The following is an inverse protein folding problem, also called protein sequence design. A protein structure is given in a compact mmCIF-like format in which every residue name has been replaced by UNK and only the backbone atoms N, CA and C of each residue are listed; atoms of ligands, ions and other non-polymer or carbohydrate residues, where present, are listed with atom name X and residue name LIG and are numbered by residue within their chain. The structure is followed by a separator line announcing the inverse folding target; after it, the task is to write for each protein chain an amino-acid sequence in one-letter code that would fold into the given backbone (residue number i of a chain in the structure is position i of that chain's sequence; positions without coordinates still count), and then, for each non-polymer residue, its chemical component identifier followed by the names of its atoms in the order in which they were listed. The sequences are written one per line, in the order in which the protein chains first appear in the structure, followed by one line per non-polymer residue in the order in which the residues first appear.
data_IF_481061375859
#
_entry.id   IF_481061375859
#
_cell.length_a   1.000
_cell.length_b   1.000
_cell.length_c   1.000
_cell.angle_alpha   90.00
_cell.angle_beta   90.00
_cell.angle_gamma   90.00
#
_symmetry.space_group_name_H-M   'P 1'
#
loop_
_entity.id
_entity.type
_entity.pdbx_description
1 polymer ?
#
# COMPACT_ATOMS: atom_id res chain seq x y z
N UNK A 1 37.19 10.09 -32.62
CA UNK A 1 36.27 8.74 -32.58
C UNK A 1 37.05 8.09 -31.35
N UNK A 2 36.25 8.25 -30.05
CA UNK A 2 36.55 8.00 -28.79
C UNK A 2 35.40 8.82 -28.17
N UNK A 3 34.30 8.50 -28.08
CA UNK A 3 32.88 9.38 -27.42
C UNK A 3 31.60 8.78 -27.51
N UNK A 4 32.15 7.22 -27.52
CA UNK A 4 30.58 6.43 -27.60
C UNK A 4 30.53 5.21 -26.63
N UNK A 5 31.63 5.13 -25.44
CA UNK A 5 31.42 4.22 -24.75
C UNK A 5 30.98 4.57 -23.14
N UNK A 6 30.79 5.62 -23.12
CA UNK A 6 30.72 6.19 -21.72
C UNK A 6 29.09 6.49 -21.16
N UNK A 7 27.96 6.45 -22.13
CA UNK A 7 26.72 6.19 -22.26
C UNK A 7 26.24 5.73 -21.83
N UNK A 8 26.44 4.24 -22.43
CA UNK A 8 25.96 2.52 -22.34
C UNK A 8 26.25 2.14 -20.49
N UNK A 9 27.19 2.87 -20.03
CA UNK A 9 27.79 2.10 -18.79
C UNK A 9 26.74 3.19 -17.85
N UNK A 10 26.43 4.37 -18.33
CA UNK A 10 25.34 5.02 -16.91
C UNK A 10 23.74 4.62 -17.40
N UNK A 11 23.66 4.46 -18.33
CA UNK A 11 22.33 3.34 -18.66
C UNK A 11 21.66 2.20 -17.24
N UNK A 12 23.33 1.45 -16.97
CA UNK A 12 22.99 0.35 -16.46
C UNK A 12 22.86 0.72 -14.60
N UNK A 13 23.31 2.23 -14.35
CA UNK A 13 23.60 2.88 -12.95
C UNK A 13 22.68 3.21 -12.75
N UNK A 14 21.47 4.35 -13.79
CA UNK A 14 20.11 5.22 -13.19
C UNK A 14 19.51 4.24 -13.13
N UNK A 15 19.19 2.81 -13.86
CA UNK A 15 18.39 1.88 -14.07
C UNK A 15 18.13 1.16 -12.80
N UNK A 16 19.46 0.86 -12.14
CA UNK A 16 19.32 0.68 -10.41
C UNK A 16 19.18 1.26 -9.46
N UNK A 17 19.36 2.56 -9.38
CA UNK A 17 18.92 3.64 -8.72
C UNK A 17 17.76 3.83 -8.57
N UNK A 18 17.08 4.13 -9.91
CA UNK A 18 15.39 4.38 -10.10
C UNK A 18 14.40 3.23 -9.30
N UNK A 19 15.07 1.88 -9.98
CA UNK A 19 14.29 0.77 -9.54
C UNK A 19 14.55 0.68 -7.77
N UNK A 20 15.48 1.16 -7.32
CA UNK A 20 15.40 0.91 -5.95
C UNK A 20 14.53 2.11 -4.88
N UNK A 21 14.07 2.88 -5.64
CA UNK A 21 13.08 4.18 -5.37
C UNK A 21 12.10 4.01 -5.94
N UNK A 22 11.95 2.83 -6.80
CA UNK A 22 10.35 2.89 -6.98
C UNK A 22 10.02 1.19 -6.73
N UNK A 23 10.57 0.65 -5.71
CA UNK A 23 9.72 -0.35 -5.17
C UNK A 23 8.84 -0.37 -3.84
N UNK A 24 8.37 0.72 -3.63
CA UNK A 24 7.47 0.46 -2.69
C UNK A 24 6.20 0.80 -2.46
N UNK A 25 5.35 0.33 -2.27
CA UNK A 25 3.77 0.43 -2.19
C UNK A 25 3.29 -0.50 -0.94
N UNK A 26 1.81 -0.02 -0.74
CA UNK A 26 1.07 -0.34 0.06
C UNK A 26 -0.67 -1.06 -0.18
N UNK A 27 -0.76 -1.45 0.77
CA UNK A 27 -2.14 -2.13 1.23
C UNK A 27 -3.73 -1.70 0.78
N UNK A 28 -4.53 -2.67 0.51
CA UNK A 28 -5.62 -2.70 1.07
C UNK A 28 -6.21 -3.44 0.31
N UNK A 29 -7.78 -4.04 1.31
CA UNK A 29 -9.14 -4.63 1.07
C UNK A 29 -9.85 -4.09 0.05
N UNK A 30 -10.85 -4.50 -0.54
CA UNK A 30 -11.82 -4.12 -1.70
C UNK A 30 -12.34 -2.82 -1.22
N UNK A 31 -11.75 -1.52 -0.99
CA UNK A 31 -13.00 -0.40 -0.55
C UNK A 31 -12.90 0.26 -1.56
N UNK A 32 -13.64 0.78 -2.15
CA UNK A 32 -14.09 2.07 -3.16
C UNK A 32 -14.09 2.85 -2.75
N UNK A 33 -12.90 4.00 -3.71
CA UNK A 33 -12.92 5.24 -3.02
C UNK A 33 -14.22 6.17 -2.79
N UNK A 34 -15.34 5.31 -3.52
CA UNK A 34 -16.43 6.58 -3.37
C UNK A 34 -17.26 5.84 -2.38
N UNK A 35 -17.35 4.58 -2.12
CA UNK A 35 -17.67 4.33 -0.70
C UNK A 35 -17.20 4.78 0.68
N UNK A 36 -15.85 5.27 0.69
CA UNK A 36 -15.21 5.84 1.76
C UNK A 36 -15.53 7.01 2.01
N UNK A 37 -16.00 8.37 0.98
CA UNK A 37 -16.93 8.98 1.11
C UNK A 37 -17.82 9.18 1.79
N UNK A 38 -18.58 8.68 1.87
CA UNK A 38 -20.19 7.92 2.45
C UNK A 38 -20.55 7.58 3.76
N UNK A 39 -19.15 6.88 4.43
CA UNK A 39 -19.44 5.96 5.53
C UNK A 39 -18.01 6.41 6.49
N UNK A 40 -17.90 7.38 7.98
CA UNK A 40 -16.81 7.23 8.44
C UNK A 40 -16.45 5.83 8.76
N UNK A 41 -17.28 4.62 8.83
CA UNK A 41 -16.77 3.76 9.45
C UNK A 41 -15.11 2.55 8.57
N UNK A 42 -15.48 3.40 7.64
CA UNK A 42 -14.73 3.03 6.28
C UNK A 42 -13.31 3.40 6.31
N UNK A 43 -13.41 4.85 6.71
CA UNK A 43 -11.94 5.11 7.03
C UNK A 43 -11.03 4.53 7.78
N UNK A 44 -11.16 3.98 8.89
CA UNK A 44 -10.07 3.01 10.17
C UNK A 44 -9.84 1.78 8.63
N UNK A 45 -10.82 1.26 7.95
CA UNK A 45 -10.26 0.38 7.00
C UNK A 45 -8.64 0.19 5.75
N UNK A 46 -8.70 0.93 5.63
CA UNK A 46 -7.56 1.62 4.94
C UNK A 46 -5.99 1.03 5.74
N UNK A 47 -6.11 1.57 7.06
CA UNK A 47 -4.77 0.83 7.40
C UNK A 47 -5.46 -0.01 8.37
N UNK A 48 -6.54 -0.35 8.94
CA UNK A 48 -6.63 -1.29 9.89
C UNK A 48 -7.76 -2.20 9.14
N UNK A 49 -7.43 -3.57 9.62
CA UNK A 49 -7.94 -4.78 9.32
C UNK A 49 -9.64 -4.45 9.98
N UNK A 50 -9.97 -4.59 8.66
CA UNK A 50 -11.69 -5.21 8.92
C UNK A 50 -11.69 -5.79 10.71
N UNK A 51 -11.76 -4.93 11.71
CA UNK A 51 -12.00 -5.56 13.01
C UNK A 51 -13.77 -5.67 12.38
N UNK A 52 -14.17 -6.48 11.48
CA UNK A 52 -15.51 -6.31 12.14
C UNK A 52 -16.24 -6.78 13.32
N UNK A 53 -16.19 -5.27 13.69
CA UNK A 53 -16.59 -5.04 15.35
C UNK A 53 -18.63 -5.00 15.31
N UNK A 54 -18.92 -5.66 15.29
CA UNK A 54 -20.59 -5.69 15.45
C UNK A 54 -21.07 -6.78 15.55
N UNK A 55 -20.31 -7.90 16.14
CA UNK A 55 -20.79 -9.42 15.91
C UNK A 55 -21.26 -9.17 17.69
N UNK A 56 -20.99 -8.97 18.46
CA UNK A 56 -21.79 -8.66 19.82
C UNK A 56 -23.00 -8.48 20.01
N UNK A 57 -23.38 -7.67 19.38
CA UNK A 57 -24.65 -7.49 19.04
C UNK A 57 -25.69 -8.10 19.49
N UNK A 58 -25.62 -9.20 19.77
CA UNK A 58 -26.88 -10.34 19.64
C UNK A 58 -26.97 -10.77 21.08
N UNK A 59 -25.51 -10.53 22.19
CA UNK A 59 -25.75 -11.24 23.20
C UNK A 59 -26.59 -10.01 24.17
N UNK A 60 -28.00 -9.91 24.45
CA UNK A 60 -28.75 -8.96 25.06
C UNK A 60 -28.40 -8.49 26.53
N UNK A 61 -28.38 -7.78 26.65
CA UNK A 61 -27.96 -7.48 28.10
C UNK A 61 -27.88 -7.85 29.72
N UNK A 62 -26.91 -9.29 28.87
CA UNK A 62 -26.82 -9.94 30.30
C UNK A 62 -25.29 -10.26 30.13
N UNK A 63 -24.31 -9.18 30.52
CA UNK A 63 -22.86 -9.07 30.64
C UNK A 63 -22.81 -10.36 30.56
N UNK A 64 -21.37 -11.02 29.25
CA UNK A 64 -20.87 -11.58 29.83
C UNK A 64 -19.89 -12.55 30.90
N UNK A 65 -21.00 -12.84 31.88
CA UNK A 65 -20.46 -13.47 33.37
C UNK A 65 -19.59 -14.69 32.69
N UNK A 66 -18.54 -14.57 33.06
CA UNK A 66 -17.49 -16.16 33.63
C UNK A 66 -18.10 -17.08 33.79
N UNK A 67 -19.22 -17.16 34.12
CA UNK A 67 -19.90 -18.18 34.77
C UNK A 67 -20.98 -19.11 33.87
N UNK A 68 -20.97 -18.94 32.88
CA UNK A 68 -21.94 -19.20 32.00
C UNK A 68 -21.59 -20.27 30.89
N UNK A 69 -20.71 -20.57 30.44
CA UNK A 69 -19.71 -21.65 29.58
C UNK A 69 -19.98 -22.84 29.92
N UNK A 70 -20.66 -23.71 30.37
CA UNK A 70 -21.32 -25.06 30.92
C UNK A 70 -20.65 -25.93 30.18
N UNK A 71 -19.62 -26.05 29.62
CA UNK A 71 -19.68 -27.02 28.12
C UNK A 71 -18.12 -27.60 27.61
N UNK A 72 -17.29 -27.03 28.55
CA UNK A 72 -16.07 -27.53 28.19
C UNK A 72 -15.52 -28.00 29.49
N UNK A 73 -15.62 -29.44 29.20
CA UNK A 73 -15.10 -30.68 29.78
C UNK A 73 -13.66 -31.15 29.09
N UNK A 74 -12.70 -30.68 29.77
CA UNK A 74 -11.46 -31.31 29.16
C UNK A 74 -10.79 -31.10 28.60
N UNK A 75 -9.81 -30.07 28.55
CA UNK A 75 -8.40 -29.60 27.55
C UNK A 75 -8.33 -28.84 27.85
N UNK A 76 -8.06 -27.44 28.18
CA UNK A 76 -7.70 -26.31 27.91
C UNK A 76 -5.88 -26.34 27.44
N UNK A 77 -5.35 -26.46 26.21
CA UNK A 77 -3.63 -26.12 25.81
C UNK A 77 -3.72 -24.85 25.92
N UNK A 78 -2.54 -24.56 25.83
CA UNK A 78 -2.03 -22.94 26.61
C UNK A 78 -1.77 -21.95 25.74
N UNK A 79 -3.25 -21.56 24.69
CA UNK A 79 -3.56 -21.09 23.87
C UNK A 79 -5.16 -20.98 23.62
N UNK A 80 -5.82 -21.73 24.38
CA UNK A 80 -6.98 -21.58 24.23
C UNK A 80 -7.63 -21.97 23.06
N UNK A 81 -7.04 -22.86 21.86
CA UNK A 81 -7.48 -23.35 21.07
C UNK A 81 -8.13 -24.55 21.62
N UNK A 82 -9.39 -24.82 20.65
CA UNK A 82 -10.16 -26.21 21.07
C UNK A 82 -9.44 -27.02 20.30
N UNK A 83 -9.54 -28.36 21.33
CA UNK A 83 -8.62 -29.32 20.20
C UNK A 83 -9.80 -30.20 20.53
N UNK A 84 -11.05 -29.92 20.17
CA UNK A 84 -12.00 -30.80 19.18
C UNK A 84 -11.85 -31.44 17.69
N UNK A 85 -11.86 -32.80 17.83
CA UNK A 85 -11.49 -33.26 16.61
C UNK A 85 -12.09 -33.37 15.53
N UNK A 86 -13.47 -32.24 15.65
CA UNK A 86 -13.93 -31.71 14.33
C UNK A 86 -12.91 -31.09 13.08
N UNK A 87 -12.03 -32.00 12.14
CA UNK A 87 -11.66 -31.65 10.79
C UNK A 87 -11.64 -29.93 10.94
N UNK A 88 -10.34 -29.12 11.20
CA UNK A 88 -10.63 -27.87 10.88
C UNK A 88 -10.35 -27.82 9.68
N UNK A 89 -11.69 -27.25 8.49
CA UNK A 89 -11.69 -27.07 7.34
C UNK A 89 -11.24 -25.29 7.34
N UNK A 90 -10.10 -25.72 6.94
CA UNK A 90 -8.89 -24.23 6.57
C UNK A 90 -9.68 -24.24 5.11
N UNK A 91 -11.07 -24.35 4.54
CA UNK A 91 -11.32 -23.74 3.06
C UNK A 91 -12.79 -23.34 3.88
N UNK A 92 -13.38 -23.52 5.30
CA UNK A 92 -14.39 -22.95 5.90
C UNK A 92 -14.86 -21.55 5.68
N UNK A 93 -15.41 -20.91 4.92
CA UNK A 93 -15.49 -19.40 5.13
C UNK A 93 -14.08 -18.05 4.64
N UNK A 94 -13.65 -19.24 3.08
CA UNK A 94 -12.79 -18.41 2.17
C UNK A 94 -13.13 -17.83 0.88
N UNK A 95 -12.96 -16.63 1.00
CA UNK A 95 -13.60 -15.87 0.07
C UNK A 95 -12.08 -15.94 -1.64
N UNK A 96 -12.26 -15.35 -2.17
CA UNK A 96 -12.01 -15.05 -3.72
C UNK A 96 -12.48 -14.14 -4.45
N UNK A 97 -11.49 -12.83 -4.77
CA UNK A 97 -12.00 -12.35 -5.62
C UNK A 97 -11.06 -11.41 -6.32
N UNK A 98 -11.06 -10.17 -7.12
CA UNK A 98 -9.95 -9.94 -7.92
C UNK A 98 -10.57 -8.01 -8.50
N UNK A 99 -9.55 -7.85 -9.68
CA UNK A 99 -9.59 -6.71 -9.91
C UNK A 99 -8.88 -7.09 -11.97
N UNK A 100 -9.36 -6.98 -12.57
CA UNK A 100 -8.54 -5.92 -13.53
C UNK A 100 -8.76 -4.70 -14.19
N UNK A 101 -7.24 -4.02 -13.92
CA UNK A 101 -7.57 -2.89 -14.01
C UNK A 101 -6.55 -2.85 -15.70
N UNK A 102 -6.98 -1.90 -16.48
CA UNK A 102 -6.14 -1.23 -17.89
C UNK A 102 -6.18 0.23 -18.11
N UNK A 103 -5.30 0.67 -18.40
CA UNK A 103 -4.93 2.56 -18.12
C UNK A 103 -3.92 2.30 -19.67
N UNK A 104 -4.32 3.84 -19.49
CA UNK A 104 -3.62 4.78 -20.73
C UNK A 104 -2.87 5.43 -20.08
N UNK A 105 -1.54 6.20 -20.03
CA UNK A 105 -1.15 7.32 -20.28
C UNK A 105 -0.43 7.94 -21.21
N UNK A 106 -0.20 9.01 -21.63
CA UNK A 106 -0.37 10.21 -22.38
C UNK A 106 2.00 10.04 -22.09
N UNK A 107 2.38 10.06 -21.20
CA UNK A 107 3.56 9.80 -20.85
C UNK A 107 3.65 9.42 -19.27
N UNK A 108 5.21 8.49 -19.52
CA UNK A 108 5.82 8.12 -18.64
C UNK A 108 7.15 8.63 -17.95
N UNK A 109 6.16 9.31 -16.18
CA UNK A 109 8.01 9.69 -15.52
C UNK A 109 8.50 9.17 -14.36
N UNK A 110 9.70 9.43 -14.00
CA UNK A 110 10.14 8.55 -13.34
C UNK A 110 9.19 8.32 -12.18
N UNK A 111 8.60 8.94 -11.86
CA UNK A 111 7.64 9.29 -10.83
C UNK A 111 6.25 8.79 -10.94
N UNK A 112 5.90 8.35 -11.96
CA UNK A 112 4.69 7.73 -12.55
C UNK A 112 4.72 6.33 -13.20
N UNK A 113 5.35 5.33 -12.62
CA UNK A 113 5.74 4.29 -12.88
C UNK A 113 4.71 3.71 -13.26
N UNK A 114 3.34 3.57 -14.42
CA UNK A 114 2.59 3.50 -14.97
C UNK A 114 2.43 2.25 -15.84
N UNK A 115 3.77 1.68 -16.65
CA UNK A 115 4.12 0.86 -17.54
C UNK A 115 4.93 1.77 -18.10
N UNK A 116 4.42 1.82 -19.75
CA UNK A 116 4.70 2.54 -20.82
C UNK A 116 3.85 3.68 -21.60
N UNK A 117 4.38 4.85 -22.17
CA UNK A 117 3.70 5.62 -22.77
C UNK A 117 3.11 5.88 -24.07
N UNK A 118 1.68 6.36 -24.23
CA UNK A 118 0.81 6.07 -25.20
C UNK A 118 0.39 4.67 -25.68
N UNK A 119 0.38 3.96 -24.71
CA UNK A 119 -0.08 2.41 -24.51
C UNK A 119 -0.84 2.16 -24.06
N UNK A 120 -2.33 1.03 -24.56
CA UNK A 120 -3.29 1.13 -23.34
C UNK A 120 -2.86 -0.62 -23.34
N UNK A 121 -2.64 -0.28 -21.89
CA UNK A 121 -2.38 -1.57 -21.63
C UNK A 121 -2.81 -2.49 -19.94
N UNK A 122 -2.57 -3.66 -19.63
CA UNK A 122 -2.90 -4.33 -18.52
C UNK A 122 -1.72 -3.39 -17.19
N UNK A 123 -2.74 -3.01 -16.40
CA UNK A 123 -1.41 -2.34 -15.39
C UNK A 123 -2.03 -3.61 -13.81
N UNK A 124 -2.96 -4.13 -13.77
CA UNK A 124 -3.13 -5.12 -12.50
C UNK A 124 -4.27 -5.65 -12.84
N UNK A 125 -3.61 -7.36 -13.05
CA UNK A 125 -4.30 -8.54 -12.91
C UNK A 125 -4.75 -8.83 -11.73
N UNK A 126 -5.60 -8.81 -10.97
CA UNK A 126 -5.30 -8.95 -9.28
C UNK A 126 -6.25 -10.25 -8.82
N UNK A 127 -5.51 -11.16 -8.72
CA UNK A 127 -6.84 -12.18 -7.73
C UNK A 127 -6.35 -12.46 -6.32
N UNK A 128 -7.24 -12.51 -5.14
CA UNK A 128 -6.83 -13.07 -3.99
C UNK A 128 -7.51 -13.92 -3.44
N UNK A 129 -7.46 -14.59 -2.29
CA UNK A 129 -7.90 -15.74 -1.66
C UNK A 129 -7.47 -15.02 0.09
N UNK A 130 -8.89 -15.16 0.41
CA UNK A 130 -8.71 -14.52 1.90
C UNK A 130 -9.67 -15.54 2.72
N UNK A 131 -9.22 -15.44 4.10
CA UNK A 131 -10.14 -16.06 5.67
C UNK A 131 -9.41 -15.28 5.94
N UNK A 132 -10.72 -14.16 6.48
CA UNK A 132 -10.78 -13.36 7.50
C UNK A 132 -10.70 -14.27 8.96
N UNK A 133 -10.32 -13.50 9.83
CA UNK A 133 -10.19 -14.35 11.12
C UNK A 133 -11.47 -13.36 11.97
N UNK A 134 -12.48 -14.22 12.04
CA UNK A 134 -13.67 -13.86 12.91
C UNK A 134 -13.71 -14.42 14.48
N UNK A 135 -13.65 -13.51 15.53
CA UNK A 135 -13.55 -13.95 16.46
C UNK A 135 -14.45 -13.91 17.42
N UNK A 136 -15.44 -14.81 18.26
CA UNK A 136 -16.15 -14.75 18.62
C UNK A 136 -16.40 -14.89 20.22
N UNK A 137 -16.70 -13.62 20.96
CA UNK A 137 -16.85 -13.82 22.08
C UNK A 137 -15.78 -13.46 23.17
N UNK A 138 -14.16 -13.17 22.52
CA UNK A 138 -13.00 -12.95 22.92
C UNK A 138 -11.89 -14.48 22.53
N UNK A 139 -12.42 -15.10 21.97
CA UNK A 139 -12.00 -16.51 21.48
C UNK A 139 -10.78 -16.24 20.32
N UNK A 140 -9.78 -16.87 20.47
CA UNK A 140 -8.84 -17.09 19.51
C UNK A 140 -9.20 -17.46 18.10
N UNK A 141 -9.34 -16.66 16.64
CA UNK A 141 -10.00 -17.26 15.31
C UNK A 141 -8.37 -17.03 14.44
N UNK A 142 -8.57 -17.99 13.41
CA UNK A 142 -7.41 -17.99 12.37
C UNK A 142 -7.82 -17.30 10.87
N UNK A 143 -7.03 -16.59 10.52
CA UNK A 143 -7.09 -16.21 9.21
C UNK A 143 -5.62 -16.15 8.27
N UNK A 144 -5.92 -15.59 6.99
CA UNK A 144 -4.99 -15.69 6.31
C UNK A 144 -5.25 -15.34 5.00
N UNK A 145 -4.50 -14.38 3.86
CA UNK A 145 -4.61 -14.14 2.47
C UNK A 145 -3.38 -14.66 1.63
N UNK A 146 -3.57 -14.23 0.65
CA UNK A 146 -2.51 -14.20 -0.28
C UNK A 146 -3.29 -13.74 -1.74
N UNK A 147 -2.28 -12.72 -2.20
CA UNK A 147 -2.74 -11.84 -3.10
C UNK A 147 -1.74 -12.54 -4.28
N UNK A 148 -1.98 -12.77 -5.74
CA UNK A 148 -0.87 -12.35 -6.49
C UNK A 148 -1.64 -11.35 -7.81
N UNK A 149 -0.84 -10.90 -8.20
CA UNK A 149 -0.61 -9.97 -9.22
C UNK A 149 0.12 -9.95 -10.69
N UNK A 150 -0.66 -9.44 -11.76
CA UNK A 150 0.46 -9.42 -13.23
C UNK A 150 -0.09 -8.26 -13.74
N UNK A 151 0.72 -7.75 -14.27
CA UNK A 151 0.44 -6.57 -15.30
C UNK A 151 2.43 -5.52 -14.90
N UNK A 152 1.81 -4.63 -15.53
CA UNK A 152 2.58 -3.17 -15.72
C UNK A 152 3.26 -2.91 -14.51
N UNK A 153 2.44 -3.36 -13.74
CA UNK A 153 2.37 -2.86 -11.78
C UNK A 153 3.70 -3.70 -11.18
N UNK A 154 3.68 -5.05 -11.52
CA UNK A 154 4.16 -6.43 -11.08
C UNK A 154 5.48 -5.45 -11.00
N UNK A 155 6.51 -5.49 -10.99
CA UNK A 155 7.43 -5.07 -11.56
C UNK A 155 8.30 -4.16 -10.01
N UNK A 156 7.22 -3.24 -10.04
CA UNK A 156 7.38 -2.34 -8.66
C UNK A 156 6.72 -3.05 -7.74
N UNK A 157 6.06 -3.69 -7.56
CA UNK A 157 5.29 -4.60 -5.99
C UNK A 157 6.73 -5.58 -5.92
N UNK A 158 7.59 -6.24 -6.62
CA UNK A 158 8.42 -7.27 -6.21
C UNK A 158 8.62 -6.93 -5.65
N UNK A 159 8.96 -8.19 -4.25
CA UNK A 159 9.49 -7.67 -2.89
C UNK A 159 11.48 -8.46 -3.22
N UNK A 160 12.06 -7.62 -2.15
CA UNK A 160 13.86 -7.70 -2.70
C UNK A 160 14.07 -8.71 -1.43
N UNK A 161 15.54 -9.22 -1.68
CA UNK A 161 16.46 -9.42 -0.41
C UNK A 161 15.78 -11.38 -0.15
N UNK A 162 14.97 -11.51 -1.27
CA UNK A 162 15.22 -13.64 -1.47
C UNK A 162 16.67 -13.24 -2.35
N UNK A 163 17.44 -15.02 -2.40
CA UNK A 163 18.46 -15.10 -3.47
C UNK A 163 18.61 -14.64 -4.90
N UNK A 164 19.26 -13.44 -4.56
CA UNK A 164 19.87 -12.32 -6.30
C UNK A 164 19.97 -13.15 -7.16
N UNK A 165 19.11 -13.44 -7.97
CA UNK A 165 19.49 -14.05 -9.38
C UNK A 165 20.89 -12.64 -9.68
N UNK A 166 22.20 -13.72 -9.89
CA UNK A 166 23.49 -12.98 -9.87
C UNK A 166 23.20 -11.98 -11.08
N UNK A 167 22.27 -12.38 -12.33
CA UNK A 167 21.99 -11.85 -13.83
C UNK A 167 21.10 -10.58 -13.69
N UNK A 168 19.98 -10.69 -12.97
CA UNK A 168 19.20 -10.13 -13.09
C UNK A 168 18.85 -8.96 -11.90
N UNK A 169 19.85 -9.39 -10.39
CA UNK A 169 19.99 -8.32 -9.23
C UNK A 169 18.51 -8.62 -8.37
N UNK A 170 17.64 -9.24 -8.97
CA UNK A 170 16.08 -9.39 -7.94
C UNK A 170 16.59 -10.52 -7.08
N UNK A 171 15.40 -10.42 -6.35
CA UNK A 171 14.99 -11.47 -5.38
C UNK A 171 14.29 -11.93 -6.10
N UNK A 172 14.33 -13.75 -5.26
CA UNK A 172 13.84 -14.91 -5.89
C UNK A 172 11.96 -15.27 -5.47
N UNK A 173 11.74 -14.53 -3.93
CA UNK A 173 10.13 -14.68 -3.64
C UNK A 173 9.59 -14.56 -4.48
N UNK A 174 9.09 -13.60 -5.59
CA UNK A 174 8.24 -13.07 -5.98
C UNK A 174 9.14 -13.72 -7.79
N UNK A 175 7.79 -13.36 -8.71
CA UNK A 175 8.37 -14.30 -10.31
C UNK A 175 8.71 -12.90 -11.05
N UNK A 176 9.91 -12.86 -11.33
CA UNK A 176 10.20 -11.30 -12.17
C UNK A 176 9.87 -11.36 -13.58
N UNK A 177 9.94 -12.73 -14.59
CA UNK A 177 9.48 -12.86 -15.60
C UNK A 177 8.01 -12.63 -15.88
N UNK A 178 6.92 -11.73 -16.44
CA UNK A 178 5.92 -12.04 -17.31
C UNK A 178 6.12 -13.29 -18.08
N UNK A 179 4.37 -13.16 -19.14
CA UNK A 179 4.90 -13.85 -20.18
C UNK A 179 5.35 -13.41 -20.99
N UNK A 180 5.31 -12.25 -21.39
CA UNK A 180 6.07 -11.75 -22.80
C UNK A 180 7.11 -10.94 -22.34
N UNK A 181 8.16 -11.46 -22.37
CA UNK A 181 9.85 -10.74 -22.52
C UNK A 181 9.80 -9.35 -22.79
N UNK A 182 10.72 -8.59 -22.23
CA UNK A 182 10.89 -7.46 -22.79
C UNK A 182 9.56 -5.97 -22.58
N UNK A 183 8.62 -6.44 -22.24
CA UNK A 183 7.05 -5.86 -22.48
C UNK A 183 6.73 -4.74 -21.09
N UNK A 184 7.58 -5.05 -19.54
CA UNK A 184 7.29 -4.33 -18.42
C UNK A 184 6.67 -5.05 -17.81
N UNK A 185 6.06 -6.30 -18.00
CA UNK A 185 4.66 -6.99 -17.82
C UNK A 185 6.11 -8.28 -16.38
N UNK A 186 5.55 -7.84 -15.22
CA UNK A 186 6.10 -8.99 -14.04
C UNK A 186 4.38 -9.51 -13.06
N UNK A 187 4.91 -10.90 -12.50
CA UNK A 187 4.19 -11.26 -11.19
C UNK A 187 4.76 -10.47 -9.97
N UNK A 188 4.16 -10.37 -9.32
CA UNK A 188 4.24 -10.43 -8.01
C UNK A 188 3.10 -10.94 -6.80
N UNK A 189 3.70 -11.30 -5.52
CA UNK A 189 2.83 -12.09 -4.52
C UNK A 189 3.03 -10.88 -3.50
N UNK A 190 1.83 -10.19 -3.48
CA UNK A 190 2.36 -8.89 -2.72
C UNK A 190 1.80 -8.69 -1.08
N UNK A 191 0.66 -9.72 -1.04
CA UNK A 191 0.28 -10.64 0.38
C UNK A 191 0.60 -11.94 0.43
N UNK A 192 1.01 -12.72 1.69
CA UNK A 192 1.26 -13.38 1.76
C UNK A 192 1.22 -14.17 3.49
N UNK A 193 -0.06 -14.03 4.22
CA UNK A 193 0.00 -14.33 5.53
C UNK A 193 -0.93 -14.95 5.98
N UNK A 194 -0.37 -15.19 7.86
CA UNK A 194 -1.63 -15.85 8.46
C UNK A 194 -1.76 -14.73 9.69
N UNK A 195 -2.42 -14.61 10.22
CA UNK A 195 -3.43 -13.86 11.08
C UNK A 195 -4.49 -14.41 12.30
N UNK A 196 -3.90 -14.36 13.48
CA UNK A 196 -4.42 -14.75 14.60
C UNK A 196 -5.84 -13.40 15.35
N UNK A 197 -6.77 -13.56 15.71
CA UNK A 197 -7.25 -12.32 16.52
C UNK A 197 -8.13 -12.77 17.89
N UNK A 198 -8.10 -12.45 18.72
CA UNK A 198 -9.18 -12.03 19.67
C UNK A 198 -10.51 -11.22 19.60
N UNK A 199 -10.74 -10.28 18.56
CA UNK A 199 -11.23 -9.15 18.87
C UNK A 199 -10.54 -8.10 18.96
N UNK A 200 -9.89 -8.10 20.47
CA UNK A 200 -8.93 -6.87 20.74
C UNK A 200 -7.86 -6.74 19.92
N UNK A 201 -7.06 -7.73 19.91
CA UNK A 201 -5.69 -8.24 19.43
C UNK A 201 -5.72 -9.34 18.47
N UNK A 202 -5.25 -8.22 17.36
CA UNK A 202 -4.58 -9.58 16.47
C UNK A 202 -3.16 -9.65 15.89
N UNK A 203 -2.64 -10.85 15.56
CA UNK A 203 -1.34 -10.83 15.16
C UNK A 203 -1.46 -11.57 14.20
N UNK A 204 -0.98 -10.35 13.50
CA UNK A 204 -0.29 -10.92 11.60
C UNK A 204 1.48 -11.34 11.30
N UNK A 205 1.31 -12.25 10.75
CA UNK A 205 2.47 -12.85 9.88
C UNK A 205 3.06 -13.46 8.91
N UNK A 206 3.54 -13.05 8.56
CA UNK A 206 3.81 -13.19 6.92
C UNK A 206 4.54 -12.01 5.87
N UNK A 207 4.42 -12.27 4.44
CA UNK A 207 4.39 -11.00 4.13
C UNK A 207 3.07 -10.14 3.65
N UNK A 208 3.18 -8.61 3.75
CA UNK A 208 2.19 -7.82 3.89
C UNK A 208 2.07 -6.43 3.81
N UNK A 209 1.36 -5.85 3.29
CA UNK A 209 1.41 -4.32 3.10
C UNK A 209 2.14 -3.70 4.37
N UNK A 210 2.58 -2.73 3.78
CA UNK A 210 2.92 -1.72 4.79
C UNK A 210 1.48 -1.08 5.82
N UNK A 211 2.37 -0.44 6.38
CA UNK A 211 1.11 0.30 7.59
C UNK A 211 1.03 2.17 6.85
N UNK A 212 2.19 2.43 6.63
CA UNK A 212 2.60 3.53 6.07
C UNK A 212 1.87 4.24 4.65
N UNK A 213 1.63 5.17 5.14
CA UNK A 213 0.63 6.29 3.47
C UNK A 213 -0.23 6.54 3.65
N UNK A 214 -1.20 7.05 2.80
CA UNK A 214 -2.74 6.93 2.25
C UNK A 214 -2.92 6.09 1.00
N UNK A 215 -2.21 6.25 0.08
CA UNK A 215 -2.59 5.46 -0.94
C UNK A 215 -2.07 4.12 -1.03
N UNK A 216 -2.94 3.06 -1.88
CA UNK A 216 -2.76 2.27 -1.66
C UNK A 216 -2.43 1.49 -3.48
N UNK A 217 -1.41 -0.17 -3.12
CA UNK A 217 -1.32 -0.54 -4.15
C UNK A 217 -2.54 -1.27 -5.24
N UNK A 218 -3.17 -1.97 -4.57
CA UNK A 218 -4.26 -2.29 -5.53
C UNK A 218 -5.21 -1.20 -6.22
N UNK A 219 -5.27 -0.92 -6.98
CA UNK A 219 -6.03 0.02 -8.27
C UNK A 219 -7.48 0.27 -7.42
N UNK A 220 -8.21 -0.38 -6.89
CA UNK A 220 -9.38 -0.41 -6.27
C UNK A 220 -9.66 0.81 -4.99
N UNK A 221 -8.61 0.74 -4.07
CA UNK A 221 -8.65 1.40 -3.31
C UNK A 221 -7.73 3.07 -3.59
N UNK A 222 -7.68 3.96 -4.41
CA UNK A 222 -7.37 4.66 -5.27
C UNK A 222 -8.26 5.18 -5.81
N UNK A 223 -8.50 7.22 -5.72
CA UNK A 223 -9.07 8.14 -6.26
C UNK A 223 -8.50 8.25 -7.40
N UNK A 224 -7.13 8.06 -7.58
CA UNK A 224 -6.51 8.65 -9.00
C UNK A 224 -5.89 7.58 -9.44
N UNK A 225 -5.77 7.26 -10.71
CA UNK A 225 -4.89 6.37 -11.43
C UNK A 225 -3.65 6.67 -11.27
N UNK A 226 -2.84 7.28 -11.21
CA UNK A 226 -1.50 7.70 -10.74
C UNK A 226 -1.48 8.04 -9.26
N UNK A 227 -0.30 7.18 -8.66
CA UNK A 227 -0.16 7.32 -7.64
C UNK A 227 0.87 8.35 -7.42
N UNK A 228 0.88 9.09 -5.77
CA UNK A 228 1.61 10.20 -5.46
C UNK A 228 3.34 9.82 -5.25
N UNK A 229 4.17 10.93 -5.46
CA UNK A 229 5.48 10.53 -5.28
C UNK A 229 5.73 10.22 -4.30
N UNK A 230 5.21 10.28 -2.78
CA UNK A 230 5.82 9.65 -1.23
C UNK A 230 5.12 8.48 -1.35
N UNK A 231 4.32 8.15 -1.83
CA UNK A 231 3.94 6.51 -2.23
C UNK A 231 5.04 5.88 -3.03
N UNK A 232 5.31 5.99 -4.09
CA UNK A 232 6.56 5.43 -5.02
C UNK A 232 7.67 5.84 -4.54
N UNK A 233 8.17 6.80 -3.56
CA UNK A 233 9.49 7.72 -3.42
C UNK A 233 9.46 7.32 -1.61
N UNK A 234 8.73 7.41 -0.79
CA UNK A 234 9.10 7.60 0.13
C UNK A 234 8.17 6.62 1.43
N UNK A 235 7.81 5.29 1.12
CA UNK A 235 7.03 4.20 1.35
C UNK A 235 7.97 2.84 1.15
N UNK A 236 7.62 2.22 2.24
CA UNK A 236 7.92 0.67 1.55
C UNK A 236 5.97 0.20 1.12
N UNK A 237 6.35 -0.81 0.07
CA UNK A 237 5.15 -1.52 -0.25
C UNK A 237 4.81 -2.38 0.64
N UNK A 238 5.56 -2.84 1.18
CA UNK A 238 5.53 -4.25 1.63
C UNK A 238 6.14 -4.70 2.82
N UNK A 239 6.03 -5.67 3.73
CA UNK A 239 6.99 -6.01 4.64
C UNK A 239 6.69 -7.52 5.02
N UNK A 240 7.91 -8.22 5.65
CA UNK A 240 7.84 -9.47 6.04
C UNK A 240 7.96 -9.38 7.46
N UNK A 241 7.40 -10.15 8.22
CA UNK A 241 7.35 -10.16 9.24
C UNK A 241 6.43 -10.63 10.36
N UNK A 242 6.45 -9.45 11.67
CA UNK A 242 5.54 -9.95 12.47
C UNK A 242 4.67 -8.57 13.07
N UNK A 243 3.39 -8.51 13.08
CA UNK A 243 3.04 -6.83 13.69
C UNK A 243 1.78 -7.34 14.36
N UNK A 244 1.37 -7.26 15.39
CA UNK A 244 0.25 -6.99 16.62
C UNK A 244 -0.13 -5.80 16.53
N UNK A 245 -1.45 -5.40 16.66
CA UNK A 245 -2.41 -4.50 16.38
C UNK A 245 -3.46 -4.89 17.86
N UNK A 246 -3.61 -4.06 18.73
CA UNK A 246 -4.08 -3.72 19.99
C UNK A 246 -5.10 -2.87 19.63
N UNK A 247 -6.76 -2.98 19.74
CA UNK A 247 -7.60 -2.14 20.37
C UNK A 247 -7.87 -1.66 21.44
N UNK A 248 -6.85 -0.49 22.13
CA UNK A 248 -7.20 0.17 23.34
C UNK A 248 -8.31 1.11 23.87
N UNK A 249 -9.02 1.27 23.05
CA UNK A 249 -10.30 1.49 22.83
C UNK A 249 -11.31 1.13 21.63
N UNK A 250 -13.03 2.01 21.72
CA UNK A 250 -13.31 1.47 20.61
C UNK A 250 -12.92 3.05 19.51
N UNK A 251 -11.92 3.98 19.89
CA UNK A 251 -11.72 5.11 18.99
C UNK A 251 -10.26 4.95 18.71
N UNK A 252 -9.20 3.53 19.65
CA UNK A 252 -8.00 4.01 18.99
C UNK A 252 -7.11 2.41 18.95
N UNK A 253 -6.54 2.41 18.10
CA UNK A 253 -5.94 0.94 17.65
C UNK A 253 -4.11 1.14 18.06
N UNK A 254 -3.09 0.99 18.34
CA UNK A 254 -2.11 0.65 18.16
C UNK A 254 -1.45 -0.81 17.81
N UNK A 255 -0.46 -0.46 17.10
CA UNK A 255 0.41 -1.20 16.42
C UNK A 255 1.89 -1.53 16.53
N UNK A 256 2.77 -2.98 16.95
CA UNK A 256 3.53 -2.67 16.75
C UNK A 256 4.30 -3.95 16.36
N UNK A 257 5.54 -3.82 15.61
CA UNK A 257 6.38 -5.28 15.12
C UNK A 257 7.57 -5.57 14.48
N UNK A 258 7.58 -6.04 14.08
CA UNK A 258 9.13 -6.22 13.78
C UNK A 258 9.10 -6.94 12.14
N UNK A 259 10.16 -6.23 11.40
CA UNK A 259 10.11 -6.96 10.41
C UNK A 259 11.22 -6.64 9.55
N UNK A 260 11.65 -7.62 8.20
CA UNK A 260 13.12 -7.95 8.16
C UNK A 260 13.35 -6.85 6.92
N UNK A 261 12.65 -5.76 6.81
CA UNK A 261 13.36 -4.65 6.26
C UNK A 261 12.15 -4.10 5.78
N UNK A 262 12.58 -3.45 4.45
CA UNK A 262 11.57 -2.81 3.63
C UNK A 262 11.13 -3.85 2.37
N UNK A 263 10.16 -3.68 1.85
CA UNK A 263 10.05 -4.72 0.37
C UNK A 263 11.10 -5.66 0.09
N UNK A 264 10.66 -6.69 1.41
CA UNK A 264 11.92 -7.85 1.76
C UNK A 264 10.68 -9.06 1.75
N UNK A 265 11.05 -10.54 0.85
CA UNK A 265 10.68 -11.53 1.16
C UNK A 265 10.78 -12.12 2.43
N UNK A 266 10.87 -13.41 2.28
CA UNK A 266 11.30 -14.27 3.59
C UNK A 266 12.89 -14.35 3.69
N UNK A 267 13.59 -13.95 2.92
CA UNK A 267 14.98 -13.74 3.12
C UNK A 267 15.43 -12.36 3.65
N UNK A 268 15.88 -12.19 4.89
CA UNK A 268 16.68 -10.72 5.18
C UNK A 268 17.96 -10.20 3.79
N UNK A 269 17.87 -9.65 3.44
CA UNK A 269 18.70 -8.21 2.72
C UNK A 269 19.56 -7.49 3.21
N UNK A 270 20.99 -7.69 3.63
CA UNK A 270 21.89 -6.80 3.95
C UNK A 270 21.09 -6.35 5.26
N UNK A 271 20.76 -7.81 6.40
CA UNK A 271 21.06 -8.06 7.65
C UNK A 271 19.57 -7.27 7.83
N UNK A 272 18.91 -7.01 6.95
CA UNK A 272 17.88 -5.86 7.58
C UNK A 272 16.98 -6.68 8.71
N UNK A 273 16.50 -5.60 9.34
CA UNK A 273 15.57 -5.51 10.41
C UNK A 273 15.41 -4.37 11.18
N UNK A 274 14.00 -4.28 11.24
CA UNK A 274 13.46 -2.72 11.76
C UNK A 274 11.90 -2.98 12.20
N UNK A 275 12.27 -2.11 13.47
CA UNK A 275 10.88 -1.65 14.10
C UNK A 275 9.87 -1.32 13.30
N UNK A 276 8.31 -1.87 13.39
CA UNK A 276 6.95 -1.09 12.80
C UNK A 276 5.99 -0.77 14.02
N UNK A 277 5.41 0.00 13.66
CA UNK A 277 4.63 0.86 14.49
C UNK A 277 4.47 1.82 14.42
N UNK A 278 2.61 2.16 15.27
CA UNK A 278 1.92 3.60 15.46
C UNK A 278 1.03 3.50 16.20
N UNK A 279 -0.03 4.00 15.03
CA UNK A 279 -1.71 4.30 16.36
C UNK A 279 -2.54 4.52 14.90
N UNK A 280 -3.69 4.23 14.91
CA UNK A 280 -4.56 5.45 14.77
C UNK A 280 -5.43 5.27 15.20
N UNK A 281 -6.62 6.87 14.97
CA UNK A 281 -7.27 7.34 16.07
C UNK A 281 -8.57 7.81 15.93
N UNK A 282 -9.88 8.20 16.04
CA UNK A 282 -10.60 8.08 15.30
C UNK A 282 -10.57 9.65 16.75
N UNK A 283 -10.67 10.72 15.50
CA UNK A 283 -10.36 12.33 16.45
C UNK A 283 -12.23 12.15 16.96
N UNK A 284 -12.88 12.51 15.86
CA UNK A 284 -13.92 12.51 16.71
C UNK A 284 -15.20 11.94 15.11
N UNK A 285 -16.04 12.11 15.17
CA UNK A 285 -17.11 10.76 14.06
C UNK A 285 -16.81 11.16 12.81
N UNK A 286 -16.31 12.45 12.40
CA UNK A 286 -15.94 12.68 11.17
C UNK A 286 -14.34 12.89 10.66
N UNK A 287 -13.55 12.86 11.74
CA UNK A 287 -12.14 12.86 11.89
C UNK A 287 -11.26 11.68 12.45
N UNK A 288 -10.36 10.82 11.43
CA UNK A 288 -9.19 10.14 12.10
C UNK A 288 -8.23 10.34 11.83
N UNK A 289 -7.26 10.26 12.47
CA UNK A 289 -5.81 10.50 12.19
C UNK A 289 -4.76 9.28 12.57
N UNK A 290 -3.87 8.60 11.63
CA UNK A 290 -3.05 7.45 11.55
C UNK A 290 -1.31 8.13 11.43
N UNK A 291 -0.69 7.50 12.69
CA UNK A 291 0.48 7.69 12.44
C UNK A 291 1.47 6.61 12.50
N UNK A 292 1.96 6.17 11.33
CA UNK A 292 2.80 5.31 11.28
C UNK A 292 4.38 5.36 11.50
N UNK A 293 5.03 4.48 11.96
CA UNK A 293 6.60 4.87 12.12
C UNK A 293 7.65 3.67 11.81
N UNK A 294 8.61 3.44 11.27
CA UNK A 294 9.44 2.68 11.03
C UNK A 294 10.97 2.92 11.58
N UNK A 295 11.82 2.26 12.18
CA UNK A 295 13.37 2.52 12.69
C UNK A 295 13.96 1.35 12.36
N UNK A 296 15.18 1.26 11.86
CA UNK A 296 16.07 0.16 11.75
C UNK A 296 17.08 -0.05 10.45
N UNK A 297 17.50 -1.25 10.46
CA UNK A 297 17.78 -1.31 8.74
C UNK A 297 17.05 -1.79 7.63
N UNK A 298 16.70 -0.94 7.11
CA UNK A 298 15.60 -1.21 5.82
C UNK A 298 15.99 -2.33 4.80
N UNK A 299 17.31 -2.39 4.70
CA UNK A 299 17.45 -3.54 3.74
C UNK A 299 18.08 -2.92 2.79
N UNK A 300 17.51 -2.47 1.61
CA UNK A 300 18.21 -1.79 0.25
C UNK A 300 18.87 -0.83 0.82
N UNK A 301 17.48 0.30 1.08
CA UNK A 301 18.51 1.81 1.85
C UNK A 301 19.01 1.85 2.55
N UNK A 302 19.29 0.78 3.49
CA UNK A 302 20.11 0.86 4.69
C UNK A 302 19.43 1.13 5.94
N UNK A 303 20.50 1.71 7.20
CA UNK A 303 19.58 1.73 8.37
C UNK A 303 19.11 3.28 8.28
N UNK A 304 17.90 3.51 8.49
CA UNK A 304 16.98 4.64 8.80
C UNK A 304 15.60 4.79 9.76
N UNK A 305 15.01 6.27 9.39
CA UNK A 305 14.31 6.42 10.41
C UNK A 305 13.05 6.69 9.30
N UNK A 306 11.58 6.67 9.20
CA UNK A 306 10.75 6.83 8.61
C UNK A 306 9.16 7.15 9.06
N UNK A 307 8.24 8.09 8.90
CA UNK A 307 6.79 8.04 9.09
C UNK A 307 6.44 8.32 8.31
N UNK A 308 4.78 8.06 8.76
CA UNK A 308 3.36 8.75 8.08
C UNK A 308 2.92 9.23 8.85
N UNK A 309 1.99 10.38 8.44
CA UNK A 309 0.99 11.14 9.30
C UNK A 309 -0.09 11.27 8.38
N UNK A 310 -1.35 10.88 8.60
CA UNK A 310 -2.46 10.73 7.75
C UNK A 310 -3.48 11.53 8.75
N UNK A 311 -3.95 12.38 7.82
CA UNK A 311 -5.33 13.08 8.91
C UNK A 311 -6.19 12.90 7.47
N UNK A 312 -7.63 12.14 7.88
CA UNK A 312 -8.54 12.03 7.24
C UNK A 312 -9.81 12.99 8.00
N UNK A 313 -10.40 13.71 6.61
CA UNK A 313 -11.53 14.45 7.41
C UNK A 313 -12.46 14.28 6.74
N UNK A 314 -13.66 13.87 7.04
CA UNK A 314 -15.31 14.04 6.04
C UNK A 314 -15.76 15.22 6.55
N UNK A 315 -15.61 16.58 5.81
CA UNK A 315 -16.36 17.64 5.74
C UNK A 315 -17.42 17.53 5.81
N UNK A 316 -17.80 16.71 5.41
CA UNK A 316 -19.92 16.72 5.53
C UNK A 316 -20.07 15.07 4.29
N UNK A 317 -21.00 15.44 3.76
CA UNK A 317 -21.97 13.19 3.82
C UNK A 317 -20.95 13.63 1.86
N UNK A 318 -20.53 14.43 1.41
CA UNK A 318 -20.23 14.53 -0.05
C UNK A 318 -18.80 14.69 -0.04
N UNK A 319 -18.24 15.75 0.50
CA UNK A 319 -16.74 16.49 0.97
C UNK A 319 -15.60 15.95 1.72
N UNK A 320 -14.79 15.27 1.17
CA UNK A 320 -13.74 14.52 2.19
C UNK A 320 -12.85 15.65 1.47
N UNK A 321 -11.64 15.42 2.56
CA UNK A 321 -10.56 16.43 2.90
C UNK A 321 -9.15 15.55 3.49
N UNK A 322 -8.40 14.72 2.60
CA UNK A 322 -7.12 14.24 3.33
C UNK A 322 -5.86 15.12 3.21
N UNK A 323 -5.17 15.34 4.35
CA UNK A 323 -3.87 15.48 4.56
C UNK A 323 -2.62 14.33 4.94
N UNK A 324 -1.68 14.32 3.98
CA UNK A 324 -1.32 13.18 3.99
C UNK A 324 0.66 13.77 4.08
N UNK A 325 1.23 13.21 5.13
CA UNK A 325 2.75 13.72 5.30
C UNK A 325 3.79 12.67 5.72
N UNK A 326 5.05 12.42 4.98
CA UNK A 326 5.74 11.38 4.74
C UNK A 326 7.05 12.21 5.01
N UNK A 327 8.00 11.67 6.19
CA UNK A 327 9.37 11.47 6.26
C UNK A 327 9.99 10.41 6.32
N UNK A 328 11.24 10.19 5.32
CA UNK A 328 12.18 9.26 5.16
C UNK A 328 13.39 9.93 5.55
N UNK A 329 14.49 8.71 6.16
CA UNK A 329 15.83 9.59 6.53
C UNK A 329 16.73 8.05 6.36
N UNK A 330 17.16 7.84 5.32
CA UNK A 330 18.10 6.60 5.31
C UNK A 330 19.34 6.96 4.94
N UNK A 331 20.72 5.96 5.37
CA UNK A 331 21.99 6.39 5.18
C UNK A 331 22.26 5.54 3.66
N UNK A 332 21.63 4.63 3.06
CA UNK A 332 21.97 3.93 1.51
C UNK A 332 21.13 5.36 0.87
N UNK A 333 22.36 6.19 0.09
CA UNK A 333 21.22 6.57 -1.01
C UNK A 333 21.51 8.40 -0.36
N UNK A 334 21.63 8.31 0.68
CA UNK A 334 21.47 10.30 0.74
C UNK A 334 20.03 10.47 0.62
N UNK A 335 18.95 9.30 1.23
CA UNK A 335 17.46 9.60 1.53
C UNK A 335 17.41 10.67 2.37
N UNK A 336 16.60 11.98 2.57
CA UNK A 336 16.59 12.83 3.15
C UNK A 336 15.44 13.34 2.59
N UNK A 337 14.15 12.72 2.53
CA UNK A 337 12.94 13.04 2.07
C UNK A 337 11.76 13.33 2.65
N UNK A 338 11.08 14.52 2.35
CA UNK A 338 9.55 14.91 2.98
C UNK A 338 8.76 15.39 2.09
N UNK A 339 7.77 14.80 2.19
CA UNK A 339 6.31 14.92 1.31
C UNK A 339 5.50 15.54 2.13
N UNK A 340 4.49 16.14 1.45
CA UNK A 340 3.05 16.51 1.63
C UNK A 340 2.31 16.25 1.06
N UNK A 341 1.12 15.63 1.02
CA UNK A 341 0.10 15.44 -0.32
C UNK A 341 -1.43 16.08 0.18
N UNK A 342 -1.98 16.61 -0.26
CA UNK A 342 -3.63 17.10 0.15
C UNK A 342 -4.63 16.42 -0.73
N UNK A 343 -5.49 15.76 -0.53
CA UNK A 343 -6.49 15.45 -1.02
C UNK A 343 -8.00 16.24 -0.84
N UNK A 344 -8.46 16.33 -1.77
CA UNK A 344 -10.20 17.12 -1.92
C UNK A 344 -11.17 16.41 -2.88
N UNK A 345 -12.13 15.15 -2.30
CA UNK A 345 -12.74 14.32 -2.78
C UNK A 345 -14.27 15.07 -2.88
N UNK A 346 -14.62 15.32 -4.05
CA UNK A 346 -16.37 15.39 -3.79
C UNK A 346 -17.13 14.31 -4.41
N UNK A 347 -17.81 13.95 -4.18
CA UNK A 347 -18.99 12.82 -4.56
C UNK A 347 -19.84 14.04 -5.30
N UNK A 348 -20.14 13.77 -6.53
CA UNK A 348 -21.26 14.79 -7.28
C UNK A 348 -22.48 13.82 -7.14
N UNK A 349 -22.67 12.33 -7.37
CA UNK A 349 -24.13 11.72 -7.28
C UNK A 349 -23.66 10.45 -6.66
N UNK A 350 -24.02 9.28 -6.57
CA UNK A 350 -23.95 7.99 -6.33
C UNK A 350 -22.83 7.09 -7.47
N UNK A 351 -22.93 7.72 -8.39
CA UNK A 351 -22.22 7.73 -9.38
C UNK A 351 -20.48 8.11 -9.93
N UNK A 352 -20.48 9.17 -9.41
CA UNK A 352 -19.77 10.26 -9.98
C UNK A 352 -18.81 11.49 -9.01
N UNK A 353 -17.52 10.74 -8.79
CA UNK A 353 -16.82 11.60 -7.94
C UNK A 353 -15.84 12.66 -8.91
N UNK A 354 -15.52 13.58 -8.14
CA UNK A 354 -14.46 14.60 -8.69
C UNK A 354 -13.72 14.91 -7.58
N UNK A 355 -12.07 14.66 -7.88
CA UNK A 355 -10.67 14.81 -7.00
C UNK A 355 -10.03 16.19 -7.50
N UNK A 356 -9.10 16.64 -6.41
CA UNK A 356 -7.68 17.02 -6.12
C UNK A 356 -6.83 16.75 -5.37
N UNK A 357 -5.49 16.35 -6.25
CA UNK A 357 -4.32 16.03 -5.84
C UNK A 357 -3.58 17.04 -5.57
N UNK A 358 -3.01 17.72 -4.46
CA UNK A 358 -1.92 18.58 -4.28
C UNK A 358 -0.50 17.99 -3.66
N UNK A 359 0.40 18.20 -4.44
CA UNK A 359 1.80 17.11 -4.04
C UNK A 359 2.86 18.14 -3.88
N UNK A 360 3.47 18.00 -2.62
CA UNK A 360 4.58 18.56 -2.32
C UNK A 360 6.09 16.94 -1.98
N UNK A 361 6.73 17.47 -2.80
CA UNK A 361 7.87 16.27 -2.70
C UNK A 361 9.77 16.57 -2.70
N UNK A 362 9.98 16.50 -1.72
CA UNK A 362 11.76 17.07 -1.08
C UNK A 362 12.44 15.85 -1.07
N UNK A 363 13.35 15.58 -1.87
CA UNK A 363 14.47 14.51 -2.02
C UNK A 363 15.66 15.62 -2.09
N UNK A 364 16.55 15.28 -1.01
CA UNK A 364 18.11 15.89 -0.72
C UNK A 364 18.23 17.29 -1.29
N UNK A 365 17.56 18.08 -0.99
CA UNK A 365 17.32 19.82 -1.62
C UNK A 365 16.95 19.63 -2.95
N UNK A 366 16.28 18.74 -3.59
CA UNK A 366 15.57 18.99 -4.46
C UNK A 366 14.02 18.51 -4.79
N UNK A 367 13.14 19.88 -4.94
CA UNK A 367 11.39 19.95 -4.54
C UNK A 367 11.04 19.63 -5.86
N UNK A 368 10.25 18.59 -5.77
CA UNK A 368 8.55 18.27 -7.19
C UNK A 368 7.66 18.65 -6.84
N UNK A 369 6.91 19.53 -7.20
CA UNK A 369 5.24 19.50 -6.98
C UNK A 369 4.45 19.03 -8.03
N UNK A 370 3.08 18.39 -7.57
CA UNK A 370 2.06 17.65 -8.11
C UNK A 370 0.68 18.83 -8.17
N UNK A 371 -0.21 18.98 -9.31
CA UNK A 371 -1.11 18.91 -9.40
C UNK A 371 -1.72 18.12 -10.03
N UNK A 372 -3.26 16.93 -9.58
CA UNK A 372 -3.59 16.27 -10.29
C UNK A 372 -5.21 16.29 -10.14
N UNK A 373 -6.30 16.33 -10.94
CA UNK A 373 -7.49 16.68 -10.97
C UNK A 373 -7.80 15.29 -11.92
N UNK A 374 -9.03 14.63 -11.81
CA UNK A 374 -9.57 13.58 -11.92
C UNK A 374 -10.91 12.63 -11.50
N UNK A 375 -11.97 12.17 -12.45
CA UNK A 375 -13.16 11.83 -11.83
C UNK A 375 -12.91 9.87 -11.76
N UNK A 376 -14.27 9.93 -10.59
CA UNK A 376 -14.12 8.55 -10.72
C UNK A 376 -15.77 8.48 -10.72
N UNK A 377 -15.66 7.40 -11.99
CA UNK A 377 -17.03 7.31 -12.74
C UNK A 377 -17.44 5.76 -12.52
N UNK A 378 -18.58 5.45 -11.97
CA UNK A 378 -19.00 4.22 -11.86
C UNK A 378 -20.67 3.77 -12.68
N UNK A 379 -20.11 3.75 -13.89
CA UNK A 379 -21.24 2.75 -14.65
C UNK A 379 -21.93 1.74 -14.01
N UNK A 380 -21.14 0.68 -13.14
CA UNK A 380 -21.78 -0.15 -12.77
C UNK A 380 -21.13 -0.57 -11.54
N UNK A 381 -21.78 -1.57 -10.47
CA UNK A 381 -20.80 -1.59 -9.21
C UNK A 381 -19.24 -2.15 -9.48
N UNK A 382 -19.11 -3.01 -10.49
CA UNK A 382 -18.36 -3.61 -10.25
C UNK A 382 -16.92 -2.77 -11.68
N UNK A 383 -17.57 -1.59 -11.85
CA UNK A 383 -16.82 -1.03 -12.97
C UNK A 383 -16.63 0.48 -12.80
N UNK A 384 -15.08 0.81 -12.65
CA UNK A 384 -14.60 1.98 -12.45
C UNK A 384 -13.70 2.50 -13.35
N UNK A 385 -14.32 3.94 -13.82
CA UNK A 385 -13.70 4.75 -15.22
C UNK A 385 -12.91 5.77 -14.01
N UNK A 386 -11.71 6.22 -14.42
CA UNK A 386 -10.53 7.33 -14.09
C UNK A 386 -9.60 7.35 -15.12
N UNK A 387 -10.02 8.83 -15.15
CA UNK A 387 -10.02 9.92 -16.48
C UNK A 387 -9.00 11.01 -15.40
N UNK A 388 -8.03 11.22 -15.65
CA UNK A 388 -7.18 12.61 -15.14
C UNK A 388 -6.47 12.83 -15.46
N UNK A 389 -5.38 14.65 -15.43
CA UNK A 389 -5.14 15.03 -15.78
C UNK A 389 -4.26 15.34 -14.51
N UNK A 390 -2.65 15.07 -14.36
CA UNK A 390 -1.65 15.74 -13.81
C UNK A 390 -0.62 16.70 -14.72
N UNK A 391 -0.34 17.96 -13.28
CA UNK A 391 0.88 18.49 -13.77
C UNK A 391 1.81 18.63 -12.62
N UNK A 392 2.95 18.04 -13.28
CA UNK A 392 4.40 17.73 -12.64
C UNK A 392 5.47 19.74 -13.22
N UNK A 393 5.83 19.89 -11.78
CA UNK A 393 6.72 20.60 -12.36
C UNK A 393 8.19 20.53 -10.85
N UNK A 394 9.19 21.17 -11.39
CA UNK A 394 10.12 21.30 -10.30
C UNK A 394 11.12 23.20 -10.22
N UNK A 395 11.07 23.83 -9.77
CA UNK A 395 11.59 25.32 -9.41
C UNK A 395 13.14 24.80 -10.00
N UNK A 396 13.26 25.98 -11.48
CA UNK A 396 14.80 26.08 -11.61
C UNK A 396 15.65 26.35 -10.91
N UNK A 397 16.95 25.87 -11.21
CA UNK A 397 17.86 25.80 -10.22
C UNK A 397 18.54 24.75 -8.92
N UNK A 398 17.40 24.02 -9.14
CA UNK A 398 17.62 22.53 -8.52
C UNK A 398 18.06 21.55 -9.39
N UNK A 399 18.96 20.58 -9.18
CA UNK A 399 19.67 19.76 -9.56
C UNK A 399 19.44 18.49 -9.20
N UNK A 400 19.01 17.45 -9.25
CA UNK A 400 18.62 16.19 -8.83
C UNK A 400 20.39 15.62 -7.91
N UNK A 401 21.04 15.32 -7.18
CA UNK A 401 21.91 14.75 -6.54
C UNK A 401 22.54 13.67 -7.64
N UNK A 402 22.02 13.03 -8.14
CA UNK A 402 22.26 12.41 -9.30
C UNK A 402 22.16 12.72 -10.87
N UNK A 403 21.75 13.93 -11.10
CA UNK A 403 21.63 14.62 -12.19
C UNK A 403 20.72 13.92 -12.98
N UNK A 404 19.96 13.43 -12.41
CA UNK A 404 18.84 12.72 -13.50
C UNK A 404 17.53 13.30 -13.21
N UNK A 405 16.95 13.86 -14.49
CA UNK A 405 15.25 14.66 -14.60
C UNK A 405 14.65 13.87 -14.49
N UNK A 406 13.34 13.80 -13.18
CA UNK A 406 12.67 13.11 -13.22
C UNK A 406 11.40 13.26 -14.40
N UNK A 407 11.10 14.24 -14.98
CA UNK A 407 10.16 14.29 -15.91
C UNK A 407 10.82 13.82 -17.17
N UNK A 408 11.25 14.16 -18.13
CA UNK A 408 11.74 13.94 -18.84
C UNK A 408 13.64 13.41 -19.19
N UNK A 409 14.02 12.50 -19.67
CA UNK A 409 15.50 12.05 -19.71
C UNK A 409 16.43 12.31 -18.76
N UNK A 410 16.20 12.89 -17.27
CA UNK A 410 17.13 12.66 -16.17
C UNK A 410 17.15 14.17 -16.28
N UNK A 411 16.35 15.27 -16.28
CA UNK A 411 16.91 16.60 -15.29
C UNK A 411 15.67 17.26 -14.73
N UNK A 412 15.46 17.35 -13.59
CA UNK A 412 14.32 17.30 -12.51
C UNK A 412 14.34 19.29 -12.80
N UNK A 413 15.83 20.24 -13.31
CA UNK A 413 15.27 21.58 -13.60
C UNK A 413 14.86 22.38 -13.85
N UNK A 414 14.07 22.82 -13.44
CA UNK A 414 13.43 23.85 -14.24
C UNK A 414 12.26 23.30 -15.27
N UNK A 415 12.02 21.57 -15.53
CA UNK A 415 11.37 21.26 -15.86
C UNK A 415 9.93 21.18 -15.58
N UNK A 416 8.80 20.89 -15.99
CA UNK A 416 7.34 20.67 -15.85
C UNK A 416 6.94 19.75 -17.19
N UNK A 417 5.76 19.01 -16.52
CA UNK A 417 5.22 18.06 -17.41
C UNK A 417 3.56 17.64 -17.36
N UNK A 418 2.52 17.18 -18.15
CA UNK A 418 1.29 17.28 -18.28
C UNK A 418 0.77 16.22 -19.04
N UNK A 419 0.75 15.38 -17.87
CA UNK A 419 0.06 13.85 -18.02
C UNK A 419 -1.63 13.47 -18.63
N UNK A 420 -1.93 13.49 -19.34
CA UNK A 420 -3.12 12.67 -18.87
C UNK A 420 -3.18 10.77 -18.92
N UNK A 421 -4.17 10.79 -18.37
CA UNK A 421 -4.45 9.24 -18.07
C UNK A 421 -5.47 8.81 -17.91
N UNK A 422 -5.90 7.30 -18.11
CA UNK A 422 -7.02 7.14 -17.68
C UNK A 422 -7.13 5.39 -17.82
N UNK A 423 -8.00 5.05 -16.69
CA UNK A 423 -7.98 3.59 -16.52
C UNK A 423 -9.57 3.17 -16.13
N UNK A 424 -9.52 2.03 -16.40
CA UNK A 424 -11.17 1.31 -16.12
C UNK A 424 -10.55 -0.18 -15.52
N UNK A 425 -11.25 -0.32 -13.98
CA UNK A 425 -10.97 -1.21 -13.10
C UNK A 425 -12.24 -2.31 -13.53
N UNK A 426 -12.33 -3.18 -13.65
CA UNK A 426 -13.34 -4.67 -13.36
C UNK A 426 -13.19 -5.00 -12.28
N UNK A 427 -14.09 -5.56 -11.50
CA UNK A 427 -13.80 -6.02 -9.85
C UNK A 427 -15.19 -7.42 -10.20
N UNK A 428 -14.34 -8.74 -9.18
CA UNK A 428 -15.17 -9.93 -9.22
C UNK A 428 -15.11 -10.50 -8.22
#
# INVERSE_FOLDING_TARGET
MAKWNWLKGLRCVAGVGATLMASSMAVAGDVNPIDNVANPEHVFTQTSYNLAGDVCGSCGDAGCRTDGCSGCDDGCDMFGLRCDQDEINIFDGVEVGGHAQFGYTSEVTLFNATGQEEEFQLNQGWIYLEKVAESECGEWALGYRGDFVYGVDGPNTNSFGNAVNATTGFGAFDLEEGFVRGAGYAWAIPQLYVEATNGDTTVKAGHFYTLHGYEVVPATGNFFFTHAYSMNNSEPFTHTGVVVTQKVSDDMEVYAGWTAGWDTGFVQRNDSSSFLGGFSTAVSDDVSFTYITSFGNFGAIGDGYAHSAVLDWQINDKLNYVFHHDLLRADAADNDVVAINQYLIYQLSDCVGVGGRAEWWKNDGTSVYALTGGLNIKPHSQITIRPEVKYDWSPGGQVAADGNNGFDNGTIDGSNETTFSVDVIFTF
#
